data_IF_963619980902
#
_entry.id   IF_963619980902
#
_cell.length_a   1.000
_cell.length_b   1.000
_cell.length_c   1.000
_cell.angle_alpha   90.00
_cell.angle_beta   90.00
_cell.angle_gamma   90.00
#
_symmetry.space_group_name_H-M   'P 1'
#
loop_
_entity.id
_entity.type
_entity.pdbx_description
1 polymer ?
#
# COMPACT_ATOMS: atom_id res chain seq x y z
N UNK A 1 -12.16 -83.11 -3.63
CA UNK A 1 -11.81 -82.09 -3.28
C UNK A 1 -12.58 -80.72 -3.64
N UNK A 2 -12.96 -80.34 -4.99
CA UNK A 2 -13.22 -78.90 -5.33
C UNK A 2 -15.17 -79.29 -4.30
N UNK A 3 -15.51 -80.84 -5.13
CA UNK A 3 -17.06 -81.21 -5.09
C UNK A 3 -17.54 -80.81 -2.82
N UNK A 4 -16.30 -81.00 -2.55
CA UNK A 4 -16.46 -81.20 -0.51
C UNK A 4 -16.82 -79.17 -0.83
N UNK A 5 -15.69 -78.38 -1.28
CA UNK A 5 -15.66 -76.69 -0.82
C UNK A 5 -17.20 -76.36 -1.16
N UNK A 6 -17.97 -76.78 -2.23
CA UNK A 6 -18.90 -76.52 -2.78
C UNK A 6 -20.34 -76.10 -1.51
N UNK A 7 -20.37 -78.18 -1.32
CA UNK A 7 -20.62 -78.36 0.33
C UNK A 7 -21.12 -77.82 1.20
N UNK A 8 -19.97 -76.87 1.47
CA UNK A 8 -19.94 -76.23 3.00
C UNK A 8 -20.33 -74.31 2.76
N UNK A 9 -20.29 -74.16 1.89
CA UNK A 9 -21.22 -72.76 1.45
C UNK A 9 -19.56 -72.20 1.63
N UNK A 10 -18.50 -71.64 1.45
CA UNK A 10 -16.78 -71.58 0.99
C UNK A 10 -16.84 -70.74 0.02
N UNK A 11 -17.26 -71.47 -1.15
CA UNK A 11 -17.63 -70.68 -2.73
C UNK A 11 -18.68 -70.42 -3.71
N UNK A 12 -18.82 -69.02 -3.64
CA UNK A 12 -19.73 -68.51 -4.47
C UNK A 12 -19.57 -69.00 -5.75
N UNK A 13 -20.98 -69.28 -6.30
CA UNK A 13 -20.62 -70.24 -8.25
C UNK A 13 -21.05 -68.79 -8.93
N UNK A 14 -20.36 -66.99 -8.85
CA UNK A 14 -20.47 -66.39 -10.07
C UNK A 14 -18.87 -65.98 -10.03
N UNK A 15 -18.75 -65.64 -11.38
CA UNK A 15 -17.48 -65.41 -12.20
C UNK A 15 -16.96 -64.08 -11.60
N UNK A 16 -15.55 -64.30 -10.91
CA UNK A 16 -14.98 -62.95 -10.31
C UNK A 16 -14.88 -63.27 -8.36
N UNK A 17 -16.21 -63.53 -7.94
CA UNK A 17 -15.89 -63.72 -6.65
C UNK A 17 -14.83 -64.16 -5.48
N UNK A 18 -13.91 -64.87 -5.90
CA UNK A 18 -12.58 -65.54 -4.77
C UNK A 18 -11.76 -65.18 -5.49
N UNK A 19 -11.54 -64.01 -6.02
CA UNK A 19 -10.24 -63.17 -6.62
C UNK A 19 -9.73 -62.25 -5.68
N UNK A 20 -9.59 -62.16 -3.74
CA UNK A 20 -8.85 -61.54 -3.68
C UNK A 20 -7.36 -61.78 -3.89
N UNK A 21 -6.80 -60.58 -4.84
CA UNK A 21 -5.94 -60.62 -4.79
C UNK A 21 -5.23 -59.25 -5.29
N UNK A 22 -3.85 -59.17 -4.37
CA UNK A 22 -3.00 -58.30 -4.07
C UNK A 22 -2.51 -57.11 -5.15
N UNK A 23 -3.15 -57.40 -6.23
CA UNK A 23 -2.89 -56.47 -7.83
C UNK A 23 -3.94 -55.18 -7.81
N UNK A 24 -3.73 -54.13 -7.87
CA UNK A 24 -4.59 -53.11 -8.57
C UNK A 24 -4.70 -53.38 -10.16
N UNK A 25 -5.76 -53.22 -10.16
CA UNK A 25 -5.73 -52.67 -11.78
C UNK A 25 -5.59 -51.67 -12.32
N UNK A 26 -5.04 -52.58 -14.10
CA UNK A 26 -4.25 -51.06 -14.90
C UNK A 26 -5.47 -50.33 -15.20
N UNK A 27 -6.65 -50.73 -14.95
CA UNK A 27 -7.92 -49.13 -15.31
C UNK A 27 -7.92 -48.29 -14.32
N UNK A 28 -7.76 -48.25 -12.93
CA UNK A 28 -7.78 -47.41 -11.98
C UNK A 28 -6.60 -46.87 -11.33
N UNK A 29 -6.34 -45.82 -12.31
CA UNK A 29 -4.94 -45.26 -12.41
C UNK A 29 -4.95 -43.40 -12.76
N UNK A 30 -6.20 -43.56 -13.40
CA UNK A 30 -7.13 -42.44 -13.96
C UNK A 30 -8.15 -41.31 -12.97
N UNK A 31 -8.98 -43.12 -11.88
CA UNK A 31 -9.66 -42.57 -11.07
C UNK A 31 -8.72 -42.18 -9.87
N UNK A 32 -8.00 -42.77 -9.45
CA UNK A 32 -7.11 -42.31 -8.12
C UNK A 32 -5.93 -41.38 -8.34
N UNK A 33 -5.84 -41.10 -9.81
CA UNK A 33 -5.21 -39.53 -9.75
C UNK A 33 -5.81 -37.98 -9.81
N UNK A 34 -7.22 -38.25 -10.50
CA UNK A 34 -8.52 -37.46 -10.11
C UNK A 34 -8.96 -37.44 -8.60
N UNK A 35 -9.07 -38.55 -8.09
CA UNK A 35 -9.43 -39.07 -6.31
C UNK A 35 -8.33 -38.15 -6.12
N UNK A 36 -7.36 -38.62 -5.93
CA UNK A 36 -5.82 -37.66 -4.88
C UNK A 36 -6.34 -36.69 -5.57
N UNK A 37 -6.19 -36.14 -6.32
CA UNK A 37 -6.18 -34.49 -6.79
C UNK A 37 -7.32 -33.89 -6.25
N UNK A 38 -8.47 -34.50 -6.16
CA UNK A 38 -9.85 -33.79 -5.66
C UNK A 38 -9.26 -33.50 -4.23
N UNK A 39 -8.95 -34.57 -3.41
CA UNK A 39 -8.47 -35.09 -2.13
C UNK A 39 -7.09 -34.06 -1.76
N UNK A 40 -6.59 -33.86 -2.38
CA UNK A 40 -5.39 -32.83 -2.01
C UNK A 40 -5.69 -31.16 -2.29
N UNK A 41 -7.13 -30.92 -3.04
CA UNK A 41 -7.66 -29.68 -2.99
C UNK A 41 -8.14 -29.58 -2.18
N UNK A 42 -9.24 -30.30 -1.97
CA UNK A 42 -9.97 -30.10 -0.66
C UNK A 42 -9.04 -30.41 1.18
N UNK A 43 -7.84 -30.96 1.04
CA UNK A 43 -6.91 -30.60 1.92
C UNK A 43 -6.31 -28.96 1.78
N UNK A 44 -5.97 -28.92 1.19
CA UNK A 44 -5.53 -27.24 0.93
C UNK A 44 -6.55 -26.58 0.93
N UNK A 45 -7.35 -26.47 0.88
CA UNK A 45 -8.46 -25.72 1.26
C UNK A 45 -8.66 -24.60 2.22
N UNK A 46 -8.82 -25.37 3.32
CA UNK A 46 -8.45 -24.72 5.16
C UNK A 46 -7.53 -23.82 5.25
N UNK A 47 -6.08 -24.79 5.02
CA UNK A 47 -5.04 -23.88 5.28
C UNK A 47 -4.84 -22.80 4.53
N UNK A 48 -5.32 -22.54 2.80
CA UNK A 48 -5.36 -21.85 2.17
C UNK A 48 -6.39 -20.29 2.61
N UNK A 49 -7.55 -20.60 2.98
CA UNK A 49 -8.36 -20.19 3.51
C UNK A 49 -7.78 -19.36 5.40
N UNK A 50 -6.84 -20.13 6.31
CA UNK A 50 -6.33 -19.82 7.19
C UNK A 50 -5.07 -18.48 6.84
N UNK A 51 -4.57 -18.72 5.30
CA UNK A 51 -3.39 -17.96 4.92
C UNK A 51 -4.28 -16.74 4.64
N UNK A 52 -5.37 -16.75 3.75
CA UNK A 52 -6.18 -15.60 3.35
C UNK A 52 -6.37 -15.44 4.86
N UNK A 53 -6.93 -15.34 5.95
CA UNK A 53 -7.78 -15.11 6.63
C UNK A 53 -6.75 -14.22 7.19
N UNK A 54 -5.44 -14.75 7.59
CA UNK A 54 -4.16 -14.21 8.43
C UNK A 54 -3.84 -12.45 7.32
N UNK A 55 -3.40 -12.80 6.32
CA UNK A 55 -3.45 -11.72 5.42
C UNK A 55 -4.38 -10.64 5.42
N UNK A 56 -5.78 -10.87 4.64
CA UNK A 56 -6.40 -10.01 5.63
C UNK A 56 -6.56 -9.34 7.16
N UNK A 57 -6.26 -10.16 7.85
CA UNK A 57 -6.27 -9.49 9.78
C UNK A 57 -4.71 -9.18 9.51
N UNK A 58 -3.74 -9.00 9.22
CA UNK A 58 -2.75 -8.21 9.10
C UNK A 58 -2.59 -6.99 8.44
N UNK A 59 -3.47 -7.42 7.48
CA UNK A 59 -3.87 -5.49 6.20
C UNK A 59 -4.93 -4.66 7.59
N UNK A 60 -5.84 -5.45 8.03
CA UNK A 60 -6.92 -4.52 8.61
C UNK A 60 -5.76 -3.71 10.15
N UNK A 61 -4.97 -4.89 10.42
CA UNK A 61 -4.08 -4.18 11.42
C UNK A 61 -2.96 -3.33 11.12
N UNK A 62 -2.57 -3.18 9.93
CA UNK A 62 -1.95 -1.98 8.99
C UNK A 62 -2.66 -1.02 8.99
N UNK A 63 -3.73 -0.94 8.52
CA UNK A 63 -4.99 -0.27 8.07
C UNK A 63 -4.98 0.86 9.59
N UNK A 64 -5.57 -0.15 10.57
CA UNK A 64 -5.80 0.37 12.37
C UNK A 64 -5.01 1.29 12.62
N UNK A 65 -3.50 0.76 12.26
CA UNK A 65 -1.93 1.25 12.74
C UNK A 65 -2.01 2.82 12.15
N UNK A 66 -2.04 3.01 11.09
CA UNK A 66 -2.43 3.83 9.76
C UNK A 66 -3.20 4.79 9.66
N UNK A 67 -4.04 4.31 9.83
CA UNK A 67 -5.39 5.38 10.61
C UNK A 67 -5.88 5.44 11.08
N UNK A 68 -5.14 5.50 12.67
CA UNK A 68 -5.97 6.02 13.51
C UNK A 68 -6.25 6.32 14.03
N UNK A 69 -7.34 7.26 14.98
CA UNK A 69 -8.29 7.98 15.17
C UNK A 69 -8.15 9.30 15.17
N UNK A 70 -6.74 10.26 15.71
CA UNK A 70 -6.13 11.04 15.42
C UNK A 70 -5.98 11.34 13.68
N UNK A 71 -5.21 10.37 13.25
CA UNK A 71 -4.96 10.78 11.33
C UNK A 71 -6.81 10.42 11.02
N UNK A 72 -7.19 10.20 11.56
CA UNK A 72 -8.82 10.24 10.80
C UNK A 72 -9.30 11.15 10.87
N UNK A 73 -9.50 11.76 11.88
CA UNK A 73 -9.82 13.12 12.47
C UNK A 73 -8.82 13.97 11.77
N UNK A 74 -7.84 14.18 11.42
CA UNK A 74 -6.80 15.22 10.88
C UNK A 74 -7.11 14.97 9.09
N UNK A 75 -7.27 13.63 8.42
CA UNK A 75 -8.04 13.88 7.60
C UNK A 75 -9.39 14.66 7.20
N UNK A 76 -10.33 14.34 8.03
CA UNK A 76 -11.46 15.20 7.98
C UNK A 76 -11.20 16.43 8.24
N UNK A 77 -10.58 16.49 9.38
CA UNK A 77 -10.54 18.82 9.24
C UNK A 77 -9.59 19.31 8.15
N UNK A 78 -8.61 18.45 7.40
CA UNK A 78 -8.06 19.22 5.94
C UNK A 78 -8.68 19.08 4.86
N UNK A 79 -10.10 18.18 5.13
CA UNK A 79 -11.36 18.31 3.84
C UNK A 79 -11.38 19.79 3.98
N UNK A 80 -12.10 20.07 5.04
CA UNK A 80 -12.83 21.51 5.30
C UNK A 80 -11.48 22.80 4.36
N UNK A 81 -10.48 22.55 3.69
CA UNK A 81 -9.80 23.47 3.10
C UNK A 81 -10.16 22.84 1.17
N UNK A 82 -11.06 21.87 0.97
CA UNK A 82 -10.99 21.40 -0.09
C UNK A 82 -11.61 22.40 -1.08
N UNK A 83 -11.22 23.15 -2.03
CA UNK A 83 -12.06 23.95 -3.08
C UNK A 83 -13.50 23.15 -3.71
N UNK A 84 -13.74 21.98 -3.82
CA UNK A 84 -14.67 21.31 -4.37
C UNK A 84 -15.94 21.92 -4.32
N UNK A 85 -16.93 22.01 -5.27
CA UNK A 85 -18.31 22.12 -5.12
C UNK A 85 -18.27 23.87 -4.41
N UNK A 86 -17.37 24.73 -5.16
CA UNK A 86 -17.32 26.00 -4.53
C UNK A 86 -16.81 26.39 -3.27
N UNK A 87 -15.87 25.76 -2.26
CA UNK A 87 -16.04 25.71 -0.98
C UNK A 87 -16.69 25.22 0.43
N UNK A 88 -17.79 24.33 -0.36
CA UNK A 88 -19.16 24.31 0.38
C UNK A 88 -18.84 23.88 1.83
N UNK A 89 -17.49 23.08 1.81
CA UNK A 89 -17.27 22.29 2.92
C UNK A 89 -16.49 22.99 3.80
N UNK A 90 -15.81 24.61 3.61
CA UNK A 90 -15.47 25.31 3.87
C UNK A 90 -15.53 25.65 5.69
N UNK A 91 -14.45 25.48 6.73
CA UNK A 91 -15.39 25.77 7.52
C UNK A 91 -14.10 26.64 8.71
N UNK A 92 -13.90 27.72 8.88
CA UNK A 92 -12.48 28.28 9.42
C UNK A 92 -12.61 27.94 11.01
N UNK A 93 -13.61 27.87 11.55
CA UNK A 93 -13.32 27.04 12.91
C UNK A 93 -12.91 25.66 12.71
N UNK A 94 -12.99 24.81 12.08
CA UNK A 94 -12.36 23.64 11.75
C UNK A 94 -11.62 23.46 11.40
N UNK A 95 -10.77 24.58 10.73
CA UNK A 95 -9.53 24.71 9.77
C UNK A 95 -8.45 25.09 11.50
N UNK A 96 -9.14 25.91 12.11
CA UNK A 96 -8.62 26.40 13.14
C UNK A 96 -8.16 25.27 14.14
N UNK A 97 -9.37 24.56 14.39
CA UNK A 97 -8.94 23.58 15.79
C UNK A 97 -8.30 22.35 14.65
N UNK A 98 -8.07 22.09 13.42
CA UNK A 98 -6.60 21.06 13.01
C UNK A 98 -5.17 21.76 13.30
N UNK A 99 -5.24 23.45 13.33
CA UNK A 99 -3.80 23.24 13.39
C UNK A 99 -3.78 23.66 15.25
N UNK A 100 -4.68 23.67 16.00
CA UNK A 100 -4.81 23.73 17.04
C UNK A 100 -4.30 22.93 17.86
N UNK A 101 -4.76 21.85 17.49
CA UNK A 101 -5.04 19.75 17.68
C UNK A 101 -3.71 19.17 17.00
N UNK A 102 -3.18 19.06 16.03
CA UNK A 102 -2.47 18.71 14.75
C UNK A 102 -0.81 19.54 14.65
N UNK A 103 -0.88 20.72 14.85
CA UNK A 103 0.02 21.75 14.54
C UNK A 103 0.67 22.89 15.80
N UNK A 104 0.80 22.51 16.98
CA UNK A 104 0.68 23.54 18.07
C UNK A 104 2.24 24.13 17.52
N UNK A 105 2.92 23.59 17.35
CA UNK A 105 4.75 23.75 17.67
C UNK A 105 4.61 24.73 16.08
N UNK A 106 4.29 24.24 15.21
CA UNK A 106 4.64 24.95 14.03
C UNK A 106 3.20 26.60 13.86
N UNK A 107 2.68 26.66 14.48
CA UNK A 107 2.00 27.67 14.33
C UNK A 107 1.83 28.30 16.09
N UNK A 108 2.39 29.70 16.27
CA UNK A 108 2.65 30.26 17.40
C UNK A 108 1.30 30.64 17.58
N UNK A 109 0.83 31.60 18.93
CA UNK A 109 -0.37 32.24 19.33
C UNK A 109 -0.75 33.43 18.01
N UNK A 110 0.45 34.16 17.74
CA UNK A 110 0.33 35.13 16.98
C UNK A 110 -0.02 35.16 15.64
N UNK A 111 0.94 33.54 14.52
CA UNK A 111 0.27 33.01 13.80
C UNK A 111 -1.18 31.92 13.35
N UNK A 112 -1.65 31.73 14.77
CA UNK A 112 -3.41 31.04 14.95
C UNK A 112 -4.13 32.42 14.56
N UNK A 113 -3.96 33.49 15.21
CA UNK A 113 -4.49 34.96 15.27
C UNK A 113 -4.67 35.68 13.45
N UNK A 114 -3.40 35.74 13.28
CA UNK A 114 -3.10 35.87 11.36
C UNK A 114 -4.02 34.91 10.93
N UNK A 115 -3.82 33.37 10.84
CA UNK A 115 -4.33 32.24 10.02
C UNK A 115 -5.71 32.53 10.22
N UNK A 116 -6.47 32.85 11.62
CA UNK A 116 -7.94 33.32 11.12
C UNK A 116 -8.24 34.26 10.13
N UNK A 117 -7.14 35.07 10.75
CA UNK A 117 -7.69 36.61 9.37
C UNK A 117 -7.32 36.07 8.08
N UNK A 118 -6.50 35.55 7.71
CA UNK A 118 -6.37 35.30 6.45
C UNK A 118 -7.71 34.80 6.18
N UNK A 119 -7.83 33.58 6.82
CA UNK A 119 -8.97 32.63 6.41
C UNK A 119 -10.28 33.53 6.17
N UNK A 120 -10.44 34.51 6.80
CA UNK A 120 -11.63 35.24 7.13
C UNK A 120 -11.68 36.15 5.51
N UNK A 121 -10.43 36.48 5.04
CA UNK A 121 -9.98 37.16 3.84
C UNK A 121 -10.18 36.20 2.63
N UNK A 122 -11.12 34.88 2.23
CA UNK A 122 -11.55 33.88 1.43
C UNK A 122 -12.16 35.17 0.77
N UNK A 123 -12.97 35.56 0.81
CA UNK A 123 -13.44 36.34 -0.30
C UNK A 123 -12.66 36.85 -1.36
N UNK A 124 -11.45 37.37 -1.19
CA UNK A 124 -11.11 37.48 -2.27
C UNK A 124 -9.70 36.40 -3.17
N UNK A 125 -9.96 35.23 -2.29
CA UNK A 125 -9.15 34.21 -2.98
C UNK A 125 -10.74 33.33 -3.90
N UNK A 126 -11.90 32.90 -3.34
CA UNK A 126 -12.79 32.52 -3.90
C UNK A 126 -13.39 33.41 -4.74
N UNK A 127 -13.72 34.81 -4.89
CA UNK A 127 -14.15 35.22 -5.94
C UNK A 127 -13.12 35.54 -7.09
N UNK A 128 -12.13 35.52 -7.00
CA UNK A 128 -11.01 35.52 -8.20
C UNK A 128 -11.38 34.56 -9.61
N UNK A 129 -11.39 35.19 -10.61
CA UNK A 129 -11.73 34.04 -11.53
C UNK A 129 -11.06 32.97 -11.84
N UNK A 130 -9.47 32.83 -11.69
CA UNK A 130 -8.77 31.86 -11.92
C UNK A 130 -8.93 30.72 -10.54
N UNK A 131 -9.62 30.94 -9.64
CA UNK A 131 -9.64 30.23 -8.33
C UNK A 131 -11.16 29.65 -8.20
N UNK A 132 -12.04 29.57 -9.33
CA UNK A 132 -12.72 29.23 -9.13
C UNK A 132 -13.39 27.72 -10.21
N UNK A 133 -13.94 26.59 -10.00
CA UNK A 133 -14.02 25.33 -10.36
C UNK A 133 -13.22 24.48 -9.98
N UNK A 134 -12.14 24.89 -9.03
CA UNK A 134 -10.64 23.98 -8.34
C UNK A 134 -11.44 22.52 -7.73
N UNK A 135 -11.54 21.48 -8.09
CA UNK A 135 -11.66 20.26 -7.68
C UNK A 135 -10.90 19.53 -6.64
N UNK A 136 -9.37 19.75 -6.61
CA UNK A 136 -8.64 19.33 -5.51
C UNK A 136 -7.76 20.53 -4.99
N UNK A 137 -7.28 20.03 -3.17
CA UNK A 137 -6.01 20.55 -3.06
C UNK A 137 -4.98 21.04 -3.44
N UNK A 138 -4.71 19.94 -4.51
CA UNK A 138 -2.97 20.20 -4.96
C UNK A 138 -3.33 21.40 -6.31
N UNK A 139 -4.67 21.70 -6.96
CA UNK A 139 -5.08 22.53 -7.92
C UNK A 139 -5.12 24.04 -7.40
N UNK A 140 -5.59 23.72 -6.14
CA UNK A 140 -5.53 24.96 -5.23
C UNK A 140 -4.24 25.28 -4.91
N UNK A 141 -3.02 24.75 -4.68
CA UNK A 141 -1.75 24.97 -4.37
C UNK A 141 -0.88 25.61 -5.67
N UNK A 142 -1.44 24.73 -6.67
CA UNK A 142 -0.58 25.20 -7.99
C UNK A 142 -1.14 26.89 -8.29
N UNK A 143 -2.42 26.69 -8.45
CA UNK A 143 -3.27 27.90 -8.54
C UNK A 143 -2.93 29.56 -7.43
N UNK A 144 -2.51 28.87 -6.58
CA UNK A 144 -1.95 29.85 -4.83
C UNK A 144 -0.74 30.40 -5.43
N UNK A 145 0.60 29.83 -6.07
CA UNK A 145 1.64 30.05 -6.20
C UNK A 145 1.31 30.86 -7.69
N UNK A 146 0.65 30.23 -8.89
CA UNK A 146 0.65 31.20 -10.26
C UNK A 146 0.10 32.59 -10.19
N UNK A 147 -0.78 32.48 -9.05
CA UNK A 147 -1.58 34.14 -8.73
C UNK A 147 -0.71 34.76 -7.93
N UNK A 148 0.45 34.27 -7.23
CA UNK A 148 1.47 34.74 -6.10
C UNK A 148 0.58 35.09 -5.05
N UNK A 149 -0.38 34.60 -4.65
CA UNK A 149 -1.35 35.05 -3.70
C UNK A 149 -0.98 33.57 -2.71
N UNK A 150 0.41 32.76 -2.90
CA UNK A 150 0.78 32.40 -1.60
C UNK A 150 1.87 33.06 -0.93
N UNK A 151 1.98 34.62 -1.08
CA UNK A 151 2.81 35.58 -0.58
C UNK A 151 2.08 36.32 0.32
N UNK A 152 1.10 36.80 -0.42
CA UNK A 152 -0.15 37.27 0.48
C UNK A 152 -0.70 36.10 1.47
N UNK A 153 -0.76 34.98 1.16
CA UNK A 153 -1.67 33.77 2.33
C UNK A 153 -0.78 33.12 2.61
N UNK A 154 0.23 33.29 3.27
CA UNK A 154 1.72 32.57 3.68
C UNK A 154 1.24 31.02 4.32
N UNK A 155 0.26 31.76 5.53
CA UNK A 155 -0.08 30.67 6.45
C UNK A 155 -1.02 29.54 5.70
N UNK A 156 -1.67 29.61 4.90
CA UNK A 156 -2.41 28.73 4.39
C UNK A 156 -1.35 28.13 3.61
N UNK A 157 -0.91 28.88 2.58
CA UNK A 157 0.25 27.77 1.70
C UNK A 157 0.66 26.65 2.25
N UNK A 158 1.32 27.32 3.42
CA UNK A 158 2.28 26.43 4.70
C UNK A 158 1.07 25.15 5.00
N UNK A 159 -0.37 25.69 5.43
CA UNK A 159 -0.74 24.85 6.23
C UNK A 159 -1.31 23.32 5.29
N UNK A 160 -1.58 23.94 3.78
CA UNK A 160 -1.82 22.99 2.84
C UNK A 160 -0.67 22.62 2.32
N UNK A 161 0.36 22.44 2.46
CA UNK A 161 1.88 21.82 2.28
C UNK A 161 1.86 20.79 2.96
N UNK A 162 1.46 21.29 4.56
CA UNK A 162 1.63 19.84 6.08
C UNK A 162 0.43 19.03 5.49
N UNK A 163 -0.74 19.44 4.62
CA UNK A 163 -1.91 18.34 4.51
C UNK A 163 -1.20 17.06 3.56
N UNK A 164 -0.78 17.87 2.19
CA UNK A 164 -0.18 17.52 1.23
C UNK A 164 0.93 16.28 1.76
N UNK A 165 2.08 17.25 2.27
CA UNK A 165 2.97 16.66 2.63
C UNK A 165 2.91 14.76 4.06
N UNK A 166 2.08 15.10 4.92
CA UNK A 166 1.90 13.83 5.60
C UNK A 166 1.26 12.72 5.07
N UNK A 167 0.48 12.28 4.26
CA UNK A 167 0.12 10.88 3.44
C UNK A 167 1.36 10.95 2.80
N UNK A 168 2.25 11.90 2.12
CA UNK A 168 3.45 11.47 1.42
C UNK A 168 4.40 10.73 2.25
N UNK A 169 4.92 11.64 3.56
CA UNK A 169 6.33 11.03 4.19
C UNK A 169 5.76 9.68 5.14
N UNK A 170 4.70 9.37 5.05
CA UNK A 170 4.07 7.88 5.67
C UNK A 170 4.13 6.75 4.72
N UNK A 171 3.29 7.40 3.86
CA UNK A 171 4.00 5.96 2.67
C UNK A 171 5.69 6.32 2.54
N UNK A 172 6.30 6.73 1.99
CA UNK A 172 7.63 6.60 1.61
C UNK A 172 7.89 5.74 2.74
N UNK A 173 8.32 6.43 3.84
CA UNK A 173 9.02 5.80 5.16
C UNK A 173 8.86 4.34 5.12
N UNK A 174 7.41 3.68 4.55
CA UNK A 174 7.03 2.05 4.69
C UNK A 174 7.47 1.89 3.73
N UNK A 175 7.27 2.29 3.00
CA UNK A 175 8.22 2.25 0.78
C UNK A 175 9.93 1.69 1.38
N UNK A 176 10.09 2.82 2.24
CA UNK A 176 11.47 2.29 2.67
C UNK A 176 11.96 1.11 3.19
N UNK A 177 11.12 1.27 4.47
CA UNK A 177 11.62 0.24 5.64
C UNK A 177 10.81 -1.21 4.55
N UNK A 178 9.98 -1.39 3.86
CA UNK A 178 9.84 -2.61 3.12
C UNK A 178 11.01 -3.08 2.18
N UNK A 179 11.29 -2.27 1.36
CA UNK A 179 12.34 -2.34 0.70
C UNK A 179 13.66 -2.47 1.15
N UNK A 180 14.08 -2.12 2.11
CA UNK A 180 15.15 -2.02 3.29
C UNK A 180 15.12 -4.21 4.02
N UNK A 181 13.54 -4.42 3.84
CA UNK A 181 13.33 -6.25 3.75
C UNK A 181 14.06 -6.69 3.00
N UNK A 182 13.65 -6.16 1.91
CA UNK A 182 13.92 -7.18 0.72
C UNK A 182 15.02 -7.28 0.08
N UNK A 183 15.95 -5.90 0.64
CA UNK A 183 17.20 -6.31 0.42
C UNK A 183 18.03 -7.17 1.06
N UNK A 184 17.86 -6.81 2.59
CA UNK A 184 18.59 -7.81 3.49
C UNK A 184 17.86 -9.27 3.25
N UNK A 185 16.58 -9.58 3.03
CA UNK A 185 16.51 -10.92 2.89
C UNK A 185 17.26 -11.70 1.49
N UNK A 186 17.16 -10.66 0.28
CA UNK A 186 17.54 -11.07 -0.85
C UNK A 186 19.32 -11.43 -0.59
N UNK A 187 19.54 -10.57 0.23
CA UNK A 187 21.17 -10.41 0.27
C UNK A 187 21.54 -11.41 1.17
N UNK A 188 20.87 -11.82 2.52
CA UNK A 188 21.21 -12.81 3.58
C UNK A 188 22.51 -12.32 4.35
N UNK A 189 23.23 -11.01 4.08
CA UNK A 189 24.39 -10.55 4.90
C UNK A 189 24.21 -9.45 5.86
N UNK A 190 25.12 -9.19 6.87
CA UNK A 190 25.24 -7.93 7.50
C UNK A 190 25.96 -6.90 6.42
N UNK A 191 25.31 -6.17 5.65
CA UNK A 191 25.73 -5.13 4.73
C UNK A 191 25.93 -3.76 5.38
N UNK A 192 27.10 -3.15 5.41
CA UNK A 192 27.76 -2.29 5.20
C UNK A 192 26.82 -0.69 5.31
N UNK A 193 26.23 0.22 5.90
CA UNK A 193 25.41 0.99 5.97
C UNK A 193 25.78 2.28 4.73
N UNK A 194 26.39 2.32 4.09
CA UNK A 194 27.21 2.60 3.32
C UNK A 194 26.11 2.65 2.10
N UNK A 195 26.57 0.78 1.27
CA UNK A 195 26.13 0.03 0.74
C UNK A 195 24.31 -0.15 0.89
N UNK A 196 24.09 -0.46 1.90
CA UNK A 196 22.46 -0.49 1.98
C UNK A 196 21.52 0.30 1.48
N UNK A 197 22.60 1.79 2.37
CA UNK A 197 21.92 3.26 1.75
C UNK A 197 21.50 3.38 0.76
N UNK A 198 23.02 3.61 -0.56
CA UNK A 198 22.68 3.30 -1.53
C UNK A 198 22.36 2.36 -2.82
N UNK A 199 21.74 1.25 -1.97
CA UNK A 199 20.40 0.77 -2.82
C UNK A 199 19.06 0.79 -2.19
N UNK A 200 19.09 1.26 -1.24
CA UNK A 200 17.50 1.90 -0.98
C UNK A 200 17.39 2.92 -1.73
N UNK A 201 18.20 4.55 -2.09
CA UNK A 201 17.63 5.31 -2.41
C UNK A 201 17.51 4.23 -4.11
N UNK A 202 18.16 3.85 -4.83
CA UNK A 202 17.63 2.95 -6.32
C UNK A 202 16.05 2.46 -6.08
N UNK A 203 16.06 1.90 -4.74
CA UNK A 203 14.76 0.37 -4.99
C UNK A 203 13.50 1.92 -4.46
N UNK A 204 13.57 3.22 -3.50
CA UNK A 204 12.85 3.78 -3.47
C UNK A 204 12.56 4.56 -4.46
N UNK A 205 13.56 5.37 -5.61
CA UNK A 205 13.21 5.89 -6.58
C UNK A 205 13.07 4.90 -7.85
N UNK A 206 13.02 3.70 -7.71
CA UNK A 206 12.91 2.73 -8.72
C UNK A 206 12.22 3.43 -10.32
N UNK A 207 10.92 4.37 -9.77
CA UNK A 207 10.32 4.62 -11.25
C UNK A 207 11.40 6.14 -11.92
N UNK A 208 12.19 6.48 -11.06
CA UNK A 208 12.92 7.40 -11.44
C UNK A 208 14.40 6.72 -12.54
N UNK A 209 14.94 5.61 -11.30
CA UNK A 209 16.02 4.91 -11.85
C UNK A 209 15.60 3.99 -13.26
N UNK A 210 14.57 3.72 -13.67
CA UNK A 210 14.04 2.98 -14.69
C UNK A 210 14.25 3.72 -16.01
N UNK A 211 13.96 5.29 -15.43
CA UNK A 211 14.50 6.02 -16.61
C UNK A 211 15.75 6.79 -17.39
N UNK A 212 16.99 6.09 -16.44
CA UNK A 212 18.35 6.08 -16.12
C UNK A 212 18.56 5.17 -17.20
N UNK A 213 19.46 5.14 -18.76
CA UNK A 213 20.02 4.23 -19.14
C UNK A 213 20.91 3.46 -18.96
N UNK A 214 21.15 2.20 -18.52
CA UNK A 214 22.14 1.32 -18.11
C UNK A 214 23.42 1.92 -18.93
N UNK A 215 23.07 1.73 -20.61
CA UNK A 215 24.56 2.18 -21.17
C UNK A 215 25.52 3.85 -20.26
N UNK A 216 24.22 4.66 -20.37
CA UNK A 216 24.82 5.60 -20.06
C UNK A 216 25.54 5.79 -19.02
N UNK A 217 25.16 4.83 -17.84
CA UNK A 217 25.85 4.53 -16.50
C UNK A 217 27.10 4.22 -16.48
N UNK A 218 27.25 3.30 -17.86
CA UNK A 218 28.64 2.50 -18.22
C UNK A 218 29.56 3.42 -19.09
N UNK A 219 29.03 4.20 -20.20
CA UNK A 219 29.49 5.34 -20.58
C UNK A 219 30.25 6.22 -19.59
N UNK A 220 29.61 6.72 -18.70
CA UNK A 220 29.67 7.87 -17.71
C UNK A 220 30.94 7.26 -17.09
N UNK A 221 30.81 5.53 -16.71
CA UNK A 221 31.99 5.06 -15.66
C UNK A 221 33.62 4.58 -16.52
N UNK A 222 33.14 4.51 -17.49
CA UNK A 222 34.12 4.50 -18.57
C UNK A 222 35.03 5.73 -19.20
N UNK A 223 34.29 6.92 -18.80
CA UNK A 223 34.63 8.72 -19.15
C UNK A 223 35.20 8.49 -17.54
N UNK A 224 34.87 8.20 -16.62
CA UNK A 224 35.27 8.72 -14.99
C UNK A 224 36.87 7.28 -14.81
N UNK A 225 37.32 6.39 -15.54
CA UNK A 225 38.59 5.79 -15.50
C UNK A 225 39.48 6.48 -16.44
N UNK A 226 39.43 7.99 -17.04
CA UNK A 226 40.44 9.15 -17.33
C UNK A 226 41.04 9.78 -16.20
N UNK A 227 41.44 9.07 -15.22
CA UNK A 227 42.18 9.14 -13.77
C UNK A 227 43.44 8.58 -14.12
N UNK A 228 44.40 8.84 -13.71
CA UNK A 228 45.62 7.58 -13.50
C UNK A 228 45.26 7.41 -12.41
#
# INVERSE_FOLDING_TARGET
EIERLISIDELDTGNGVNQIGTLQWAGDTRWSSHFRSVSNLLRLYNPTCDVFIATIDSQLQELNIRFNGDVVELIILSSNINPKDNYKSFDCDKICNLVDKFYPLDFTKQKKILLKCQLYYQFDVIHHPDMQNLSTVAELCRKLVETRKSEIYYLIDRLLRFVLILPVSTATTERAFSGMKIIKTRIRSKLEDDFLKKNLVVHIKQAITEKISVNKIIDDFYDMKKRR
#
